data_IF_602871011222
#
_entry.id   IF_602871011222
#
_cell.length_a   1.000
_cell.length_b   1.000
_cell.length_c   1.000
_cell.angle_alpha   90.00
_cell.angle_beta   90.00
_cell.angle_gamma   90.00
#
_symmetry.space_group_name_H-M   'P 1'
#
loop_
_entity.id
_entity.type
_entity.pdbx_description
1 polymer ?
#
# COMPACT_ATOMS: atom_id res chain seq x y z
N UNK A 1 15.68 -32.22 -19.77
CA UNK A 1 14.03 -31.69 -20.23
C UNK A 1 14.05 -31.25 -18.39
N UNK A 2 13.47 -29.66 -18.54
CA UNK A 2 12.61 -29.63 -16.89
C UNK A 2 11.33 -30.29 -16.93
N UNK A 3 11.33 -31.20 -15.56
CA UNK A 3 10.51 -31.76 -14.94
C UNK A 3 9.24 -30.64 -14.86
N UNK A 4 7.84 -31.46 -15.85
CA UNK A 4 6.86 -31.08 -15.64
C UNK A 4 6.37 -30.00 -14.00
N UNK A 5 6.92 -30.74 -12.65
CA UNK A 5 6.73 -29.58 -11.68
C UNK A 5 7.00 -28.47 -12.06
N UNK A 6 8.33 -28.28 -12.95
CA UNK A 6 8.95 -27.22 -12.76
C UNK A 6 8.24 -26.01 -13.36
N UNK A 7 7.57 -26.59 -14.63
CA UNK A 7 6.89 -25.68 -15.38
C UNK A 7 5.45 -25.48 -14.68
N UNK A 8 4.68 -25.84 -13.98
CA UNK A 8 3.81 -25.62 -13.47
C UNK A 8 4.30 -24.93 -12.90
N UNK A 9 5.11 -24.83 -12.04
CA UNK A 9 5.89 -23.91 -10.82
C UNK A 9 6.05 -22.54 -11.40
N UNK A 10 6.39 -22.37 -12.33
CA UNK A 10 6.94 -21.03 -13.56
C UNK A 10 5.23 -20.32 -13.59
N UNK A 11 4.28 -21.26 -14.62
CA UNK A 11 3.39 -20.58 -15.16
C UNK A 11 2.95 -20.38 -13.76
N UNK A 12 2.28 -20.75 -12.68
CA UNK A 12 1.58 -20.51 -11.76
C UNK A 12 2.20 -18.99 -10.73
N UNK A 13 3.22 -19.03 -10.74
CA UNK A 13 4.28 -17.69 -10.36
C UNK A 13 3.54 -16.84 -11.35
N UNK A 14 3.99 -16.96 -12.34
CA UNK A 14 3.86 -16.28 -13.66
C UNK A 14 2.63 -15.40 -13.74
N UNK A 15 1.08 -16.40 -13.57
CA UNK A 15 -0.26 -15.88 -13.36
C UNK A 15 -0.30 -14.98 -11.99
N UNK A 16 0.05 -15.69 -11.19
CA UNK A 16 -0.04 -14.74 -9.53
C UNK A 16 0.69 -13.55 -9.52
N UNK A 17 1.68 -14.04 -10.11
CA UNK A 17 3.18 -11.97 -9.96
C UNK A 17 1.76 -10.97 -11.03
N UNK A 18 1.17 -11.11 -11.96
CA UNK A 18 0.33 -10.70 -12.94
C UNK A 18 -1.01 -10.40 -12.47
N UNK A 19 -1.19 -11.18 -11.50
CA UNK A 19 -2.88 -10.88 -10.74
C UNK A 19 -2.57 -9.93 -9.35
N UNK A 20 -1.20 -10.04 -8.91
CA UNK A 20 -0.61 -9.01 -8.09
C UNK A 20 -0.14 -7.75 -8.42
N UNK A 21 0.35 -7.77 -9.80
CA UNK A 21 0.60 -6.45 -9.99
C UNK A 21 -0.79 -5.48 -10.57
N UNK A 22 -1.73 -6.23 -11.25
CA UNK A 22 -3.24 -5.81 -11.28
C UNK A 22 -3.81 -4.90 -10.08
N UNK A 23 -3.50 -6.46 -9.00
CA UNK A 23 -4.47 -5.81 -7.88
C UNK A 23 -3.82 -4.16 -7.15
N UNK A 24 -2.16 -4.53 -7.25
CA UNK A 24 -1.55 -3.21 -6.67
C UNK A 24 -1.81 -2.03 -7.08
N UNK A 25 -1.78 -1.83 -8.70
CA UNK A 25 -2.32 -0.79 -9.77
C UNK A 25 -3.97 -0.42 -9.46
N UNK A 26 -4.55 -1.14 -8.99
CA UNK A 26 -5.73 -0.68 -8.83
C UNK A 26 -5.52 -0.01 -7.79
N UNK A 27 -5.31 -0.95 -6.53
CA UNK A 27 -5.27 -0.31 -4.89
C UNK A 27 -4.48 0.89 -4.72
N UNK A 28 -3.47 1.51 -5.39
CA UNK A 28 -2.86 2.70 -5.31
C UNK A 28 -3.67 3.56 -5.63
N UNK A 29 -4.76 3.38 -6.50
CA UNK A 29 -5.19 4.61 -7.69
C UNK A 29 -6.50 5.01 -6.46
N UNK A 30 -7.09 3.75 -5.24
CA UNK A 30 -8.13 3.94 -4.36
C UNK A 30 -8.05 5.22 -2.94
N UNK A 31 -8.81 5.41 -2.87
CA UNK A 31 -8.63 5.94 -1.17
C UNK A 31 -8.93 5.22 0.06
N UNK A 32 -8.97 4.05 0.02
CA UNK A 32 -9.42 2.81 0.62
C UNK A 32 -7.86 2.43 1.11
N UNK A 33 -7.44 3.02 1.78
CA UNK A 33 -5.95 2.88 2.35
C UNK A 33 -6.08 2.87 3.79
N UNK A 34 -6.39 3.87 4.40
CA UNK A 34 -6.98 4.21 5.55
C UNK A 34 -8.38 4.67 5.58
N UNK A 35 -8.96 4.37 7.10
CA UNK A 35 -9.95 4.92 7.00
C UNK A 35 -9.97 5.70 8.77
N UNK A 36 -9.88 6.70 8.63
CA UNK A 36 -9.67 7.66 10.43
C UNK A 36 -11.38 7.79 11.01
N UNK A 37 -10.99 7.92 12.58
CA UNK A 37 -12.16 8.72 12.86
C UNK A 37 -11.63 9.85 13.81
N UNK A 38 -12.01 11.27 13.22
CA UNK A 38 -11.51 12.44 14.13
C UNK A 38 -12.56 13.06 14.64
N UNK A 39 -12.24 13.33 16.39
CA UNK A 39 -13.26 13.95 16.91
C UNK A 39 -12.97 15.38 17.05
N UNK A 40 -14.06 16.30 16.95
CA UNK A 40 -13.78 17.89 16.98
C UNK A 40 -13.71 18.27 18.71
N UNK A 41 -12.69 18.27 19.11
CA UNK A 41 -11.81 18.40 20.52
C UNK A 41 -12.84 19.64 20.87
N UNK A 42 -12.49 20.72 19.94
CA UNK A 42 -12.99 22.31 20.49
C UNK A 42 -14.54 21.74 20.75
N UNK A 43 -14.97 21.47 19.89
CA UNK A 43 -16.80 21.46 20.26
C UNK A 43 -16.99 21.09 20.82
N UNK A 44 -16.53 19.45 21.25
CA UNK A 44 -16.95 18.46 22.46
C UNK A 44 -16.81 19.44 23.68
N UNK A 45 -15.39 19.67 24.26
CA UNK A 45 -15.32 21.05 25.28
C UNK A 45 -15.94 21.54 25.40
N UNK A 46 -16.51 22.38 24.15
CA UNK A 46 -17.22 23.98 24.52
C UNK A 46 -18.55 23.39 25.11
N UNK A 47 -19.20 22.20 24.84
CA UNK A 47 -20.82 22.07 25.35
C UNK A 47 -20.43 20.95 26.61
N UNK A 48 -19.01 20.51 26.91
CA UNK A 48 -19.07 19.52 27.70
C UNK A 48 -19.53 18.32 27.42
N UNK A 49 -19.16 17.81 26.14
CA UNK A 49 -20.09 16.59 25.71
C UNK A 49 -19.06 15.20 26.17
N UNK A 50 -20.11 14.60 26.62
CA UNK A 50 -19.51 13.03 27.16
C UNK A 50 -20.11 11.67 26.73
N UNK A 51 -19.36 10.87 26.80
CA UNK A 51 -20.09 9.41 26.36
C UNK A 51 -20.60 9.36 24.90
N UNK A 52 -21.94 9.05 25.10
CA UNK A 52 -22.89 8.84 23.94
C UNK A 52 -22.92 10.59 23.05
N UNK A 53 -22.58 11.55 23.32
CA UNK A 53 -22.79 12.89 23.01
C UNK A 53 -21.68 13.16 22.09
N UNK A 54 -20.31 12.49 21.93
CA UNK A 54 -18.99 12.61 20.90
C UNK A 54 -19.70 12.45 19.73
N UNK A 55 -20.21 11.33 19.62
CA UNK A 55 -20.89 10.89 18.30
C UNK A 55 -20.80 11.86 17.49
N UNK A 56 -21.71 13.50 17.99
CA UNK A 56 -22.37 14.64 17.39
C UNK A 56 -20.80 15.12 16.47
N UNK A 57 -20.08 14.83 17.36
CA UNK A 57 -18.74 15.67 16.89
C UNK A 57 -17.77 14.53 16.19
N UNK A 58 -18.13 13.71 16.15
CA UNK A 58 -16.95 12.40 15.79
C UNK A 58 -17.38 12.68 14.30
N UNK A 59 -16.00 13.04 13.26
CA UNK A 59 -16.12 12.70 11.84
C UNK A 59 -15.66 11.64 11.54
N UNK A 60 -15.56 11.58 9.99
CA UNK A 60 -15.29 10.24 9.41
C UNK A 60 -14.58 10.67 8.61
N UNK A 61 -13.21 9.82 7.93
CA UNK A 61 -12.01 10.12 6.76
C UNK A 61 -11.56 8.86 6.46
N UNK A 62 -11.70 8.97 5.37
CA UNK A 62 -10.17 7.98 4.60
C UNK A 62 -10.04 8.05 3.28
N UNK A 63 -9.17 7.59 3.06
CA UNK A 63 -7.30 8.37 2.34
C UNK A 63 -6.74 7.21 1.36
N UNK A 64 -5.87 7.16 0.53
CA UNK A 64 -5.26 6.53 -0.27
C UNK A 64 -3.58 7.18 0.02
N UNK A 65 -2.68 7.17 -0.79
CA UNK A 65 -1.66 7.35 -1.34
C UNK A 65 -1.73 8.88 -1.83
N UNK A 66 -2.28 8.90 -2.79
CA UNK A 66 -2.57 10.47 -3.65
C UNK A 66 -3.69 11.36 -3.03
N UNK A 67 -4.69 11.00 -2.82
CA UNK A 67 -5.92 11.81 -2.70
C UNK A 67 -6.82 11.12 -1.58
N UNK A 68 -7.66 11.80 -0.93
CA UNK A 68 -8.60 11.69 -0.04
C UNK A 68 -9.89 12.06 0.30
N UNK A 69 -10.96 11.75 0.94
CA UNK A 69 -11.98 12.49 1.64
C UNK A 69 -12.58 12.64 2.52
N UNK A 70 -13.06 13.32 3.28
CA UNK A 70 -14.06 13.22 4.60
C UNK A 70 -14.78 13.91 4.87
N UNK A 71 -15.46 13.91 6.36
CA UNK A 71 -16.49 14.79 6.81
C UNK A 71 -16.71 15.20 8.42
N UNK A 72 -15.99 16.46 8.04
CA UNK A 72 -16.04 16.95 10.14
C UNK A 72 -16.82 17.25 10.40
N UNK A 73 -17.22 17.34 11.40
CA UNK A 73 -18.41 17.17 12.22
C UNK A 73 -17.93 17.81 13.76
N UNK A 74 -18.92 18.88 13.99
CA UNK A 74 -18.69 19.91 15.37
C UNK A 74 -20.01 20.01 16.45
N UNK A 75 -20.73 19.34 15.87
CA UNK A 75 -21.93 19.57 16.39
C UNK A 75 -23.20 20.57 15.77
N UNK A 76 -22.76 21.03 14.82
CA UNK A 76 -23.16 21.94 13.55
C UNK A 76 -23.29 21.67 12.43
N UNK A 77 -23.50 20.41 12.20
CA UNK A 77 -23.54 19.52 11.17
C UNK A 77 -22.50 18.95 10.17
N UNK A 78 -22.48 18.37 9.22
CA UNK A 78 -22.12 17.63 8.27
C UNK A 78 -20.70 18.23 7.13
N UNK A 79 -19.28 19.18 7.65
CA UNK A 79 -18.24 19.47 6.57
C UNK A 79 -17.72 18.78 5.52
N UNK A 80 -18.01 18.19 4.90
CA UNK A 80 -17.41 17.54 3.70
C UNK A 80 -16.45 18.08 3.24
N UNK A 81 -14.99 17.61 3.22
CA UNK A 81 -14.13 17.86 2.58
C UNK A 81 -12.99 16.95 1.28
N UNK A 82 -12.10 17.06 0.93
CA UNK A 82 -11.60 16.54 -0.05
C UNK A 82 -10.42 17.54 -0.07
N UNK A 83 -9.07 16.44 -0.40
CA UNK A 83 -7.91 16.35 -0.26
C UNK A 83 -6.30 15.70 -1.38
N UNK A 84 -5.67 16.56 -1.68
CA UNK A 84 -4.76 15.68 -2.61
C UNK A 84 -3.45 15.57 -2.01
N UNK A 85 -3.05 14.71 -1.82
CA UNK A 85 -1.57 14.20 -1.06
C UNK A 85 -0.65 14.16 -2.49
N UNK A 86 0.29 14.85 -2.19
CA UNK A 86 1.48 14.76 -3.38
C UNK A 86 2.80 13.78 -2.85
N UNK A 87 2.55 12.83 -1.77
CA UNK A 87 3.37 12.05 -1.04
C UNK A 87 3.64 11.27 -2.14
N UNK A 88 4.87 11.77 -2.55
CA UNK A 88 5.40 10.83 -3.97
C UNK A 88 6.22 9.07 -3.27
N UNK A 89 5.62 8.47 -4.11
CA UNK A 89 5.86 6.72 -4.11
C UNK A 89 6.13 6.10 -2.85
N UNK A 90 5.78 6.37 -1.25
CA UNK A 90 6.45 6.46 -0.32
C UNK A 90 5.67 4.78 -0.23
N UNK A 91 7.10 3.96 -0.03
CA UNK A 91 7.07 2.89 0.29
C UNK A 91 5.83 2.26 1.23
N UNK A 92 5.65 1.06 1.27
CA UNK A 92 4.03 1.13 2.36
C UNK A 92 4.60 1.28 3.79
N UNK A 93 6.21 0.78 4.53
CA UNK A 93 6.76 1.26 5.37
C UNK A 93 6.63 2.50 6.12
N UNK A 94 6.98 3.42 4.83
CA UNK A 94 7.23 5.25 5.20
C UNK A 94 5.52 5.49 5.41
N UNK A 95 4.61 5.04 4.54
CA UNK A 95 3.52 5.31 4.73
C UNK A 95 2.77 4.87 5.80
N UNK A 96 2.96 3.09 6.53
CA UNK A 96 2.36 3.59 7.90
C UNK A 96 3.18 4.16 8.68
N UNK A 97 4.34 4.77 8.52
CA UNK A 97 5.26 5.24 9.35
C UNK A 97 4.50 6.97 9.82
N UNK A 98 4.20 7.21 8.64
CA UNK A 98 3.33 8.66 8.47
C UNK A 98 2.10 8.98 9.24
N UNK A 99 1.37 7.46 9.21
CA UNK A 99 0.25 7.31 9.44
C UNK A 99 0.38 7.49 11.08
N UNK A 100 1.57 6.33 11.52
CA UNK A 100 1.44 6.32 12.96
C UNK A 100 2.35 7.35 13.89
N UNK A 101 3.58 7.38 13.73
CA UNK A 101 4.43 8.20 13.44
C UNK A 101 4.46 9.67 13.95
N UNK A 102 4.28 10.48 12.20
CA UNK A 102 3.69 11.85 12.79
C UNK A 102 2.25 12.14 11.73
N UNK A 103 1.39 11.34 12.88
CA UNK A 103 -0.28 11.72 13.11
C UNK A 103 -0.32 12.15 11.96
N UNK A 104 -0.68 11.83 10.34
CA UNK A 104 -0.68 12.50 9.50
C UNK A 104 -2.18 12.74 9.25
N UNK A 105 -2.79 11.56 9.94
CA UNK A 105 -4.88 11.82 9.73
C UNK A 105 -5.11 13.05 10.39
N UNK A 106 -3.91 13.09 11.84
CA UNK A 106 -4.38 15.05 12.53
C UNK A 106 -4.08 16.03 12.09
N UNK A 107 -2.99 15.73 11.36
CA UNK A 107 -2.45 16.59 10.25
C UNK A 107 -3.50 16.89 9.28
N UNK A 108 -4.08 16.11 8.45
CA UNK A 108 -5.27 16.42 7.15
C UNK A 108 -6.64 16.87 7.79
N UNK A 109 -6.64 16.05 9.00
CA UNK A 109 -8.28 16.25 9.54
C UNK A 109 -8.04 18.11 10.01
N UNK A 110 -6.68 18.78 10.39
CA UNK A 110 -6.62 19.95 10.75
C UNK A 110 -6.02 20.99 9.87
N UNK A 111 -5.81 20.13 8.16
CA UNK A 111 -5.83 21.09 7.11
C UNK A 111 -6.46 22.55 6.49
N UNK A 112 -6.17 23.62 6.67
CA UNK A 112 -7.16 24.79 6.22
C UNK A 112 -7.95 25.08 7.50
N UNK A 113 -7.61 24.36 8.53
CA UNK A 113 -8.60 24.61 9.49
C UNK A 113 -8.06 26.02 10.45
N UNK A 114 -8.59 26.96 11.01
CA UNK A 114 -8.19 28.01 11.64
C UNK A 114 -8.97 27.69 13.13
N UNK A 115 -10.07 27.32 13.31
CA UNK A 115 -11.07 27.75 14.53
C UNK A 115 -11.41 26.61 15.33
N UNK A 116 -11.31 25.14 14.51
CA UNK A 116 -11.67 23.97 15.13
C UNK A 116 -10.15 23.24 15.46
N UNK A 117 -9.86 22.36 16.36
CA UNK A 117 -8.99 21.22 16.69
C UNK A 117 -9.62 19.93 16.68
N UNK A 118 -9.45 18.63 15.70
CA UNK A 118 -9.53 17.85 15.36
C UNK A 118 -8.51 17.23 15.80
N UNK A 119 -8.99 16.12 16.88
CA UNK A 119 -8.10 14.85 17.26
C UNK A 119 -8.11 13.26 16.78
N UNK A 120 -7.42 12.81 16.45
CA UNK A 120 -7.43 11.80 15.65
C UNK A 120 -8.20 10.29 16.59
N UNK A 121 -9.01 9.87 16.91
CA UNK A 121 -9.50 8.92 17.85
C UNK A 121 -8.93 7.53 17.25
N UNK A 122 -9.81 7.17 16.05
CA UNK A 122 -9.24 5.55 15.49
C UNK A 122 -8.98 5.99 14.09
N UNK A 123 -7.91 4.93 13.90
CA UNK A 123 -7.60 4.64 12.58
C UNK A 123 -7.41 3.32 12.15
N UNK A 124 -7.39 2.76 11.02
CA UNK A 124 -7.76 1.76 10.70
C UNK A 124 -7.07 1.59 9.33
N UNK A 125 -5.88 0.22 8.91
CA UNK A 125 -5.84 0.00 7.31
C UNK A 125 -7.38 -0.55 7.03
N UNK A 126 -7.56 -0.46 5.95
CA UNK A 126 -8.55 -1.07 4.86
C UNK A 126 -7.86 -1.70 3.89
N UNK A 127 -9.12 -2.34 2.87
CA UNK A 127 -8.34 -3.30 1.86
C UNK A 127 -7.32 -3.11 0.78
N UNK A 128 -7.42 -1.65 0.69
CA UNK A 128 -6.20 -1.33 -0.83
C UNK A 128 -4.75 -1.59 0.09
N UNK A 129 -4.70 -1.37 1.05
CA UNK A 129 -3.27 -1.03 2.10
C UNK A 129 -3.03 -2.88 2.46
N UNK A 130 -4.15 -3.72 2.53
CA UNK A 130 -3.64 -4.97 3.00
C UNK A 130 -3.44 -5.83 1.60
N UNK A 131 -4.04 -5.55 0.52
CA UNK A 131 -4.03 -5.90 -0.83
C UNK A 131 -2.79 -5.68 -1.22
N UNK A 132 -2.38 -4.21 -1.32
CA UNK A 132 -0.85 -3.80 -1.65
C UNK A 132 0.58 -4.84 -0.96
N UNK A 133 0.24 -4.68 0.70
CA UNK A 133 0.95 -5.67 1.41
C UNK A 133 0.88 -7.21 1.31
N UNK A 134 -0.08 -7.43 0.84
CA UNK A 134 -0.21 -9.17 0.68
C UNK A 134 0.82 -9.31 -0.97
N UNK A 135 0.53 -8.30 -2.06
CA UNK A 135 0.91 -8.65 -3.31
C UNK A 135 2.47 -8.39 -2.75
N UNK A 136 2.95 -7.48 -1.86
CA UNK A 136 4.65 -7.61 -2.05
C UNK A 136 4.95 -8.50 -1.11
N UNK A 137 4.73 -9.27 -0.49
CA UNK A 137 4.51 -10.68 0.57
C UNK A 137 4.91 -11.38 -0.37
N UNK A 138 3.60 -12.01 -1.27
CA UNK A 138 3.85 -13.06 -2.39
C UNK A 138 5.10 -13.17 -3.02
N UNK A 139 5.07 -11.80 -3.60
CA UNK A 139 6.36 -11.51 -4.15
C UNK A 139 7.45 -11.94 -3.69
N UNK A 140 7.48 -11.33 -2.41
CA UNK A 140 8.93 -12.01 -1.55
C UNK A 140 8.99 -13.45 -1.54
N UNK A 141 7.88 -13.78 -1.56
CA UNK A 141 8.49 -15.43 -0.85
C UNK A 141 7.95 -16.41 -2.58
N UNK A 142 7.53 -15.30 -3.32
CA UNK A 142 7.97 -16.19 -4.84
C UNK A 142 9.61 -16.14 -4.91
N UNK A 143 10.08 -14.70 -4.80
CA UNK A 143 11.73 -14.56 -5.02
C UNK A 143 12.55 -15.26 -4.22
N UNK A 144 12.36 -15.38 -2.83
CA UNK A 144 12.84 -16.35 -1.91
C UNK A 144 12.49 -18.44 -2.70
N UNK A 145 11.78 -18.50 -3.07
CA UNK A 145 11.29 -19.76 -3.48
C UNK A 145 12.07 -20.24 -4.49
N UNK A 146 12.48 -19.06 -5.53
CA UNK A 146 12.86 -19.52 -6.97
C UNK A 146 14.69 -19.36 -6.55
N UNK A 147 14.87 -18.68 -5.69
CA UNK A 147 16.55 -18.58 -4.67
C UNK A 147 16.68 -19.94 -4.44
N UNK A 148 15.71 -20.47 -3.36
CA UNK A 148 16.01 -21.62 -2.44
C UNK A 148 15.96 -23.08 -3.52
N UNK A 149 15.15 -22.81 -4.85
CA UNK A 149 14.87 -23.60 -5.62
C UNK A 149 16.38 -23.97 -6.21
N UNK A 150 17.08 -22.76 -6.49
CA UNK A 150 18.44 -23.73 -7.40
C UNK A 150 17.94 -23.03 -8.27
N UNK A 151 16.99 -22.06 -9.18
CA UNK A 151 16.11 -22.42 -10.46
C UNK A 151 17.34 -21.55 -11.42
N UNK A 152 18.37 -22.49 -12.59
CA UNK A 152 18.67 -21.75 -13.27
C UNK A 152 17.52 -21.40 -14.39
N UNK A 153 17.81 -20.01 -14.36
CA UNK A 153 16.96 -18.97 -15.70
C UNK A 153 17.61 -19.64 -17.03
N UNK A 154 16.63 -19.87 -18.05
CA UNK A 154 17.40 -20.07 -18.76
C UNK A 154 17.79 -19.14 -20.05
N UNK A 155 18.00 -17.78 -19.54
CA UNK A 155 18.35 -16.88 -19.78
C UNK A 155 19.99 -16.92 -19.40
N UNK A 156 20.47 -17.51 -18.35
CA UNK A 156 21.59 -17.75 -18.24
C UNK A 156 22.02 -18.73 -18.72
N UNK A 157 22.50 -18.07 -20.36
CA UNK A 157 23.55 -18.71 -20.63
C UNK A 157 24.52 -18.30 -20.12
N UNK A 158 25.80 -19.39 -19.68
CA UNK A 158 26.91 -18.80 -19.96
C UNK A 158 28.06 -18.56 -20.84
N UNK A 159 28.00 -17.16 -21.45
CA UNK A 159 29.26 -17.09 -22.32
C UNK A 159 30.09 -18.47 -22.59
N UNK A 160 29.68 -19.34 -23.48
CA UNK A 160 30.22 -20.16 -23.99
C UNK A 160 31.58 -19.71 -24.34
N UNK A 161 32.58 -19.75 -23.51
CA UNK A 161 34.21 -20.15 -24.07
C UNK A 161 34.55 -21.40 -24.72
N UNK A 162 33.77 -21.17 -26.10
CA UNK A 162 33.95 -22.10 -27.26
C UNK A 162 34.73 -22.23 -27.93
N UNK A 163 35.67 -21.53 -28.00
CA UNK A 163 36.35 -21.10 -29.58
C UNK A 163 37.80 -21.64 -29.24
N UNK A 164 37.96 -23.30 -29.54
CA UNK A 164 39.06 -24.19 -29.43
C UNK A 164 38.82 -25.20 -30.62
N UNK A 165 37.53 -25.53 -30.78
CA UNK A 165 37.89 -27.14 -31.27
C UNK A 165 37.57 -26.92 -32.48
N UNK A 166 36.91 -25.46 -33.58
CA UNK A 166 36.60 -25.77 -34.84
C UNK A 166 37.79 -25.24 -35.76
N UNK A 167 38.94 -25.01 -35.63
CA UNK A 167 40.12 -25.10 -36.11
C UNK A 167 41.07 -26.16 -37.07
N UNK A 168 40.85 -27.27 -36.51
CA UNK A 168 41.44 -28.74 -36.32
C UNK A 168 41.27 -29.60 -37.59
N UNK A 169 39.95 -29.33 -38.31
CA UNK A 169 39.67 -30.57 -38.86
C UNK A 169 39.45 -29.80 -40.72
N UNK A 170 40.37 -29.16 -41.09
CA UNK A 170 40.64 -28.52 -41.78
C UNK A 170 42.13 -29.00 -42.42
N UNK A 171 42.78 -29.76 -42.25
CA UNK A 171 43.84 -30.62 -42.57
C UNK A 171 44.02 -31.81 -42.75
N UNK A 172 42.98 -32.68 -43.64
CA UNK A 172 43.56 -33.69 -44.74
C UNK A 172 42.64 -34.29 -45.80
#
# INVERSE_FOLDING_TARGET
MPNQQKKIIFCTAGVLSFVCALGVVTALGTPLWIKATILCKTGALLVNASGQELDKFTGEMQYGLFHGQGVRQCGLGARPFRFSCSCGCLVMILFASEVKIHHLSEKIANYAEGTYAYRTQRESYTTSFWVVFTCCLVHFLNGLLIRLAGFQFPFAKSKDTGTTNVAADLMY
#
